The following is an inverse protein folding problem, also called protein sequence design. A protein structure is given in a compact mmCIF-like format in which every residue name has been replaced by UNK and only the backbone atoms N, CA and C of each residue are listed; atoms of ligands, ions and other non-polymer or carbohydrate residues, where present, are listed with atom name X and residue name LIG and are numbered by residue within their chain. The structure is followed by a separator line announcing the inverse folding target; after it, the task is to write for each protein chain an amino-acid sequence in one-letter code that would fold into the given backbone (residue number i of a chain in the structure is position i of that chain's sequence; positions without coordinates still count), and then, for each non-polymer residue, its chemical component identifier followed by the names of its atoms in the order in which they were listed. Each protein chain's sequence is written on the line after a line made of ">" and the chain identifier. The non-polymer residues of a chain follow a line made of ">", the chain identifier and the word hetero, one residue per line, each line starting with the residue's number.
data_IF_293747502695
#
_entry.id   IF_293747502695
#
_cell.length_a   1.000
_cell.length_b   1.000
_cell.length_c   1.000
_cell.angle_alpha   90.00
_cell.angle_beta   90.00
_cell.angle_gamma   90.00
#
_symmetry.space_group_name_H-M   'P 1'
#
loop_
_entity.id
_entity.type
_entity.pdbx_description
1 polymer ?
#
# COMPACT_ATOMS: atom_id res chain seq x y z
N UNK A 1 5.47 18.81 12.87
CA UNK A 1 4.00 19.27 12.53
C UNK A 1 3.18 17.33 12.35
N UNK A 2 2.47 17.73 13.35
CA UNK A 2 1.57 16.15 12.84
C UNK A 2 0.12 16.82 12.09
N UNK A 3 0.26 16.22 10.78
CA UNK A 3 -0.99 16.56 10.40
C UNK A 3 -2.09 15.78 11.33
N UNK A 4 -2.95 16.59 11.96
CA UNK A 4 -4.29 15.61 12.68
C UNK A 4 -5.57 15.46 11.67
N UNK A 5 -5.49 13.98 10.85
CA UNK A 5 -6.50 13.79 10.37
C UNK A 5 -7.66 13.60 11.07
N UNK A 6 -8.39 14.92 10.62
CA UNK A 6 -10.22 14.51 11.01
C UNK A 6 -10.77 13.87 10.19
N UNK A 7 -11.64 12.80 10.50
CA UNK A 7 -12.49 12.54 10.16
C UNK A 7 -13.76 13.39 9.46
N UNK A 8 -14.39 13.38 8.04
CA UNK A 8 -15.72 13.84 7.65
C UNK A 8 -16.95 13.84 8.73
N UNK A 9 -16.91 12.59 9.23
CA UNK A 9 -18.21 11.93 9.83
C UNK A 9 -17.31 10.28 10.66
N UNK A 10 -18.37 9.98 11.28
CA UNK A 10 -18.33 8.93 12.10
C UNK A 10 -17.63 7.42 11.34
N UNK A 11 -18.56 7.08 10.26
CA UNK A 11 -18.70 6.22 9.54
C UNK A 11 -17.18 5.97 8.75
N UNK A 12 -16.54 7.60 8.74
CA UNK A 12 -14.71 6.75 8.04
C UNK A 12 -13.85 6.33 8.71
N UNK A 13 -13.51 5.36 7.82
CA UNK A 13 -12.13 4.80 8.23
C UNK A 13 -11.09 5.33 7.79
N UNK A 14 -9.71 5.43 8.82
CA UNK A 14 -8.88 5.98 8.02
C UNK A 14 -7.62 4.82 7.81
N UNK A 15 -7.44 4.77 6.51
CA UNK A 15 -6.53 3.73 5.54
C UNK A 15 -4.96 4.29 5.84
N UNK A 16 -4.52 3.96 6.49
CA UNK A 16 -2.61 4.36 5.99
C UNK A 16 -1.73 3.29 5.21
N UNK A 17 -1.21 3.52 4.09
CA UNK A 17 -0.53 2.60 3.53
C UNK A 17 1.39 2.79 3.41
N UNK A 18 2.12 2.54 3.22
CA UNK A 18 3.45 2.35 2.54
C UNK A 18 3.78 1.23 1.94
N UNK A 19 4.88 1.66 1.37
CA UNK A 19 5.67 0.34 -0.01
C UNK A 19 6.96 0.62 0.38
N UNK A 20 7.60 -0.44 0.46
CA UNK A 20 9.09 -0.79 0.69
C UNK A 20 9.66 -1.56 -0.53
N UNK A 21 10.65 -1.54 -1.41
CA UNK A 21 11.44 -1.67 -2.30
C UNK A 21 13.05 -1.37 -2.06
N UNK A 22 14.04 -2.87 -2.24
CA UNK A 22 14.90 -2.96 -2.23
C UNK A 22 15.55 -2.37 -3.75
N UNK A 23 15.26 -1.92 -4.43
CA UNK A 23 16.01 -1.23 -5.92
C UNK A 23 14.84 -1.23 -7.34
N UNK A 24 15.03 -1.01 -8.22
CA UNK A 24 14.06 -0.87 -9.33
C UNK A 24 14.93 -1.34 -10.47
N UNK A 25 14.28 -2.81 -10.96
CA UNK A 25 13.33 -3.73 -10.08
C UNK A 25 13.85 -4.36 -9.21
N UNK A 26 13.64 -4.02 -7.24
CA UNK A 26 14.13 -5.01 -6.91
C UNK A 26 12.87 -5.67 -5.78
N UNK A 27 12.82 -6.56 -5.24
CA UNK A 27 11.82 -7.42 -4.40
C UNK A 27 11.31 -5.96 -3.85
N UNK A 28 10.04 -5.99 -3.79
CA UNK A 28 8.64 -4.83 -3.17
C UNK A 28 7.69 -5.87 -2.35
N UNK A 29 7.75 -4.88 -1.38
CA UNK A 29 5.96 -5.18 -0.51
C UNK A 29 5.60 -3.85 -0.01
N UNK A 30 3.82 -4.10 -0.30
CA UNK A 30 3.02 -3.00 0.56
C UNK A 30 2.84 -3.35 2.18
N UNK A 31 2.39 -2.55 2.58
CA UNK A 31 1.54 -2.58 3.97
C UNK A 31 0.46 -1.59 4.13
N UNK A 32 -0.65 -1.81 5.14
CA UNK A 32 -1.79 -0.90 5.05
C UNK A 32 -2.37 -0.94 6.50
N UNK A 33 -2.90 -0.11 7.12
CA UNK A 33 -3.76 -0.38 8.36
C UNK A 33 -5.01 0.17 7.81
N UNK A 34 -5.66 0.27 8.75
CA UNK A 34 -7.27 0.67 8.77
C UNK A 34 -7.66 0.84 10.46
N UNK A 35 -7.86 2.22 10.32
CA UNK A 35 -8.27 2.91 11.69
C UNK A 35 -9.44 2.91 12.10
N UNK A 36 -9.94 3.39 13.17
CA UNK A 36 -11.51 3.39 13.66
C UNK A 36 -11.07 5.48 13.65
N UNK A 37 -12.12 5.80 13.68
CA UNK A 37 -11.77 7.27 14.50
C UNK A 37 -11.27 8.54 15.31
N UNK A 38 -10.92 6.83 16.40
CA UNK A 38 -10.22 7.36 17.79
C UNK A 38 -8.75 6.97 17.66
N UNK A 39 -8.28 6.81 16.31
CA UNK A 39 -6.78 6.03 15.57
C UNK A 39 -6.65 4.84 15.90
N UNK A 40 -7.42 3.98 16.55
CA UNK A 40 -7.32 2.61 17.09
C UNK A 40 -7.08 1.83 15.53
N UNK A 41 -6.17 0.64 15.73
CA UNK A 41 -6.15 -0.23 14.81
C UNK A 41 -7.43 -1.17 14.86
N UNK A 42 -7.97 -1.19 13.36
CA UNK A 42 -8.95 -2.30 13.00
C UNK A 42 -8.39 -3.39 12.62
N UNK A 43 -7.40 -3.08 11.43
CA UNK A 43 -6.90 -4.02 10.63
C UNK A 43 -5.41 -3.99 10.44
N UNK A 44 -4.88 -4.58 10.14
CA UNK A 44 -3.22 -4.05 9.51
C UNK A 44 -3.07 -5.64 8.46
N UNK A 45 -2.46 -5.36 7.32
CA UNK A 45 -1.66 -6.45 6.35
C UNK A 45 -0.47 -5.86 5.75
N UNK A 46 0.29 -7.03 5.89
CA UNK A 46 1.55 -6.65 4.81
C UNK A 46 1.82 -8.00 3.79
N UNK A 47 2.35 -7.74 2.47
CA UNK A 47 2.24 -8.30 1.68
C UNK A 47 3.85 -8.26 1.04
N UNK A 48 4.40 -9.60 0.43
CA UNK A 48 5.74 -8.90 -0.55
C UNK A 48 4.89 -8.83 -1.89
N UNK A 49 5.14 -7.78 -2.66
CA UNK A 49 4.57 -7.56 -4.12
C UNK A 49 5.54 -9.16 -5.12
N UNK A 50 5.01 -10.40 -5.37
CA UNK A 50 5.57 -10.88 -5.94
C UNK A 50 6.11 -10.51 -7.54
N UNK A 51 7.58 -10.84 -7.73
CA UNK A 51 8.00 -10.47 -8.76
C UNK A 51 7.37 -10.24 -10.29
N UNK A 52 6.25 -10.94 -10.37
CA UNK A 52 5.91 -10.72 -11.67
C UNK A 52 4.64 -10.16 -11.94
N UNK A 53 4.35 -9.25 -11.11
CA UNK A 53 3.83 -7.68 -11.24
C UNK A 53 4.67 -6.93 -11.65
N UNK A 54 6.51 -7.22 -12.18
CA UNK A 54 7.27 -6.14 -12.56
C UNK A 54 6.90 -6.05 -13.92
N UNK A 55 7.23 -4.74 -14.14
CA UNK A 55 7.32 -4.16 -15.58
C UNK A 55 7.92 -4.76 -16.82
N UNK A 56 8.44 -5.79 -16.94
CA UNK A 56 8.88 -6.79 -18.20
C UNK A 56 8.23 -7.64 -18.81
N UNK A 57 7.19 -8.00 -18.40
CA UNK A 57 5.88 -8.99 -19.19
C UNK A 57 4.93 -7.96 -19.64
N UNK A 58 4.94 -6.43 -19.89
CA UNK A 58 3.88 -5.53 -21.00
C UNK A 58 4.81 -5.46 -22.35
N UNK A 59 6.10 -5.97 -22.13
CA UNK A 59 7.43 -5.32 -23.22
C UNK A 59 7.32 -6.74 -24.32
N UNK A 60 7.19 -8.01 -23.18
CA UNK A 60 7.16 -9.01 -24.01
C UNK A 60 6.12 -9.75 -24.30
N UNK A 61 5.09 -9.09 -24.60
CA UNK A 61 4.23 -9.26 -25.47
C UNK A 61 3.78 -8.62 -26.61
N UNK A 62 4.67 -8.04 -26.99
CA UNK A 62 4.73 -6.67 -28.75
C UNK A 62 5.73 -7.18 -29.18
N UNK A 63 6.63 -8.47 -29.50
CA UNK A 63 7.41 -8.47 -30.35
C UNK A 63 6.81 -9.91 -31.32
N UNK A 64 6.19 -8.71 -32.13
CA UNK A 64 5.40 -9.74 -33.38
C UNK A 64 6.60 -9.60 -34.81
#
# INVERSE_FOLDING_TARGET
>A
MEDHWMPRNANNIKCNTDGASKGNPGKSSYAYCLRDQECNLIYAQAEEISENYTTRKMRDTLEY
#
